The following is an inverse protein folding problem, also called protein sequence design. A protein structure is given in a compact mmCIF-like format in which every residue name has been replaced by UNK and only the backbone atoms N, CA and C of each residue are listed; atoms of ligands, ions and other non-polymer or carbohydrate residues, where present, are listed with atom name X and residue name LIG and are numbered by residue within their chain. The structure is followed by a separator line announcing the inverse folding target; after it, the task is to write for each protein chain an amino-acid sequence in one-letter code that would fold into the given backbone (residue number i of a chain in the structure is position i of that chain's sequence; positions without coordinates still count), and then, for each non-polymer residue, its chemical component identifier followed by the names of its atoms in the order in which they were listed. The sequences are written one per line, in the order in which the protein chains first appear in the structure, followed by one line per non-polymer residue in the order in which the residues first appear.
data_IF_153660471538
#
_entry.id   IF_153660471538
#
_cell.length_a   1.000
_cell.length_b   1.000
_cell.length_c   1.000
_cell.angle_alpha   90.00
_cell.angle_beta   90.00
_cell.angle_gamma   90.00
#
_symmetry.space_group_name_H-M   'P 1'
#
loop_
_entity.id
_entity.type
_entity.pdbx_description
1 polymer ?
#
# COMPACT_ATOMS: atom_id res chain seq x y z
N UNK A 1 -27.28 -15.47 -32.41
CA UNK A 1 -27.89 -14.79 -32.77
C UNK A 1 -27.68 -13.25 -31.49
N UNK A 2 -27.61 -13.93 -30.33
CA UNK A 2 -27.63 -12.60 -28.94
C UNK A 2 -26.03 -12.37 -29.01
N UNK A 3 -25.53 -13.32 -29.04
CA UNK A 3 -23.92 -12.37 -29.17
C UNK A 3 -23.44 -11.33 -30.29
N UNK A 4 -24.22 -11.71 -31.76
CA UNK A 4 -24.34 -10.78 -32.64
C UNK A 4 -24.85 -8.91 -32.21
N UNK A 5 -25.82 -9.37 -31.56
CA UNK A 5 -26.38 -7.91 -30.89
C UNK A 5 -25.40 -7.14 -29.70
N UNK A 6 -24.59 -7.55 -29.60
CA UNK A 6 -23.47 -6.84 -28.68
C UNK A 6 -22.18 -7.06 -29.52
N UNK A 7 -22.25 -6.83 -30.99
CA UNK A 7 -21.13 -7.14 -32.31
C UNK A 7 -20.03 -7.89 -31.50
N UNK A 8 -20.32 -8.67 -31.04
CA UNK A 8 -19.27 -10.26 -30.44
C UNK A 8 -19.15 -10.73 -31.71
N UNK A 9 -18.16 -11.01 -32.03
CA UNK A 9 -18.15 -12.85 -33.15
C UNK A 9 -18.81 -13.98 -32.56
N UNK A 10 -19.53 -14.40 -32.85
CA UNK A 10 -19.88 -16.09 -32.35
C UNK A 10 -18.95 -17.32 -32.69
N UNK A 11 -17.96 -17.08 -33.81
CA UNK A 11 -16.75 -18.14 -33.73
C UNK A 11 -16.03 -17.81 -32.46
N UNK A 12 -15.41 -16.83 -31.51
CA UNK A 12 -14.88 -16.99 -30.68
C UNK A 12 -15.42 -17.83 -29.53
N UNK A 13 -16.77 -18.54 -29.30
CA UNK A 13 -17.28 -19.56 -28.65
C UNK A 13 -16.59 -20.95 -28.59
N UNK A 14 -15.99 -21.36 -29.66
CA UNK A 14 -14.94 -22.27 -30.17
C UNK A 14 -13.91 -22.42 -29.44
N UNK A 15 -13.15 -21.50 -28.66
CA UNK A 15 -11.63 -21.57 -27.90
C UNK A 15 -12.19 -21.10 -26.40
N UNK A 16 -11.37 -21.56 -25.57
CA UNK A 16 -11.39 -21.10 -24.36
C UNK A 16 -10.81 -19.86 -24.52
N UNK A 17 -10.22 -19.05 -24.66
CA UNK A 17 -9.50 -17.88 -25.31
C UNK A 17 -10.77 -17.35 -25.62
N UNK A 18 -11.14 -17.63 -26.86
CA UNK A 18 -12.13 -16.85 -27.32
C UNK A 18 -13.38 -16.67 -26.05
N UNK A 19 -13.97 -17.41 -25.51
CA UNK A 19 -14.43 -17.50 -24.03
C UNK A 19 -14.25 -16.43 -23.15
N UNK A 20 -12.80 -16.58 -22.98
CA UNK A 20 -12.67 -15.14 -22.27
C UNK A 20 -12.78 -13.76 -22.68
N UNK A 21 -12.28 -13.79 -23.56
CA UNK A 21 -12.35 -12.60 -24.38
C UNK A 21 -14.33 -11.66 -24.52
N UNK A 22 -14.80 -12.85 -24.83
CA UNK A 22 -16.68 -12.47 -24.16
C UNK A 22 -16.87 -12.01 -23.45
N UNK A 23 -16.37 -12.80 -22.00
CA UNK A 23 -16.65 -12.75 -20.58
C UNK A 23 -16.47 -11.11 -20.39
N UNK A 24 -14.62 -10.50 -20.68
CA UNK A 24 -13.79 -9.52 -20.54
C UNK A 24 -14.73 -8.53 -20.98
N UNK A 25 -15.35 -8.49 -22.27
CA UNK A 25 -16.54 -7.51 -23.21
C UNK A 25 -17.19 -7.52 -22.10
N UNK A 26 -18.66 -8.52 -22.24
CA UNK A 26 -19.51 -8.99 -21.31
C UNK A 26 -19.66 -8.04 -20.04
N UNK A 27 -18.56 -8.23 -19.37
CA UNK A 27 -18.31 -7.46 -17.91
C UNK A 27 -18.98 -6.22 -17.17
N UNK A 28 -18.55 -5.63 -17.88
CA UNK A 28 -18.89 -4.08 -17.79
C UNK A 28 -20.90 -3.73 -17.66
N UNK A 29 -21.01 -4.45 -18.68
CA UNK A 29 -22.48 -4.32 -18.92
C UNK A 29 -23.62 -5.31 -18.25
N UNK A 30 -22.63 -6.25 -17.08
CA UNK A 30 -23.75 -7.09 -16.27
C UNK A 30 -24.22 -5.96 -15.13
N UNK A 31 -23.96 -4.83 -14.78
CA UNK A 31 -24.35 -3.76 -13.68
C UNK A 31 -25.15 -3.26 -14.29
N UNK A 32 -25.62 -3.25 -15.58
CA UNK A 32 -27.12 -2.17 -16.30
C UNK A 32 -27.57 -3.25 -17.01
N UNK A 33 -27.13 -4.71 -17.22
CA UNK A 33 -27.80 -5.40 -18.03
C UNK A 33 -28.77 -6.43 -17.70
N UNK A 34 -30.03 -6.53 -18.66
CA UNK A 34 -31.26 -7.48 -18.61
C UNK A 34 -30.78 -8.91 -18.26
N UNK A 35 -31.98 -9.72 -17.57
CA UNK A 35 -31.77 -10.90 -17.13
C UNK A 35 -31.23 -11.72 -18.30
N UNK A 36 -32.00 -11.48 -19.61
CA UNK A 36 -31.11 -11.85 -20.97
C UNK A 36 -29.66 -11.43 -21.12
N UNK A 37 -28.96 -10.63 -20.63
CA UNK A 37 -27.61 -10.74 -20.79
C UNK A 37 -27.01 -11.37 -19.78
N UNK A 38 -27.81 -11.67 -18.23
CA UNK A 38 -26.83 -11.94 -17.49
C UNK A 38 -27.28 -13.97 -18.04
N UNK A 39 -28.02 -14.19 -18.22
CA UNK A 39 -28.05 -15.49 -18.60
C UNK A 39 -27.37 -15.86 -20.43
N UNK A 40 -26.97 -14.91 -20.66
CA UNK A 40 -25.70 -15.17 -22.02
C UNK A 40 -24.24 -15.73 -21.27
N UNK A 41 -24.40 -13.85 -20.64
CA UNK A 41 -23.05 -14.43 -19.76
C UNK A 41 -22.94 -16.13 -18.84
N UNK A 42 -23.94 -16.55 -18.30
CA UNK A 42 -23.71 -17.53 -17.62
C UNK A 42 -23.56 -18.88 -18.82
N UNK A 43 -23.94 -18.40 -19.61
CA UNK A 43 -24.08 -19.31 -20.65
C UNK A 43 -22.12 -19.57 -21.18
N UNK A 44 -21.62 -18.57 -21.74
CA UNK A 44 -20.19 -18.07 -22.13
C UNK A 44 -19.60 -18.14 -20.83
N UNK A 45 -19.39 -18.32 -20.02
CA UNK A 45 -18.97 -18.59 -18.56
C UNK A 45 -18.82 -20.53 -18.37
N UNK A 46 -19.89 -20.80 -18.82
CA UNK A 46 -20.40 -22.53 -18.76
C UNK A 46 -19.36 -23.03 -19.74
N UNK A 47 -19.12 -22.54 -21.22
CA UNK A 47 -18.74 -22.57 -22.10
C UNK A 47 -17.13 -22.41 -21.46
N UNK A 48 -16.24 -21.40 -21.28
CA UNK A 48 -15.06 -21.49 -20.48
C UNK A 48 -14.67 -22.48 -19.79
N UNK A 49 -15.76 -22.68 -18.59
CA UNK A 49 -15.31 -24.10 -18.40
C UNK A 49 -15.21 -25.31 -18.69
N UNK A 50 -16.03 -25.63 -19.70
CA UNK A 50 -15.53 -26.86 -20.39
C UNK A 50 -14.92 -26.64 -21.41
N UNK A 51 -14.35 -25.78 -22.14
CA UNK A 51 -13.17 -25.09 -22.60
C UNK A 51 -11.66 -25.49 -22.16
N UNK A 52 -12.13 -25.48 -20.58
CA UNK A 52 -10.70 -25.44 -19.73
C UNK A 52 -10.60 -27.19 -18.62
N UNK A 53 -11.98 -28.11 -19.44
CA UNK A 53 -11.66 -29.17 -18.41
C UNK A 53 -12.37 -29.06 -17.03
N UNK A 54 -12.92 -27.51 -16.81
CA UNK A 54 -12.97 -27.78 -15.48
C UNK A 54 -14.34 -28.40 -15.31
N UNK A 55 -14.47 -29.32 -14.07
CA UNK A 55 -15.89 -30.02 -13.46
C UNK A 55 -16.41 -28.92 -12.78
N UNK A 56 -17.73 -28.25 -13.17
CA UNK A 56 -18.41 -27.90 -12.71
C UNK A 56 -20.03 -28.25 -12.13
N UNK A 57 -20.95 -28.04 -11.15
CA UNK A 57 -22.19 -28.60 -10.99
C UNK A 57 -23.39 -27.44 -11.42
N UNK A 58 -22.90 -26.30 -11.89
CA UNK A 58 -24.27 -25.48 -11.98
C UNK A 58 -23.24 -24.09 -12.45
N UNK A 59 -24.22 -22.99 -13.01
CA UNK A 59 -23.70 -22.25 -13.32
C UNK A 59 -22.92 -21.28 -12.72
N UNK A 60 -23.24 -21.46 -11.04
CA UNK A 60 -22.62 -20.48 -10.27
C UNK A 60 -21.38 -20.97 -9.88
N UNK A 61 -21.13 -22.21 -9.71
CA UNK A 61 -19.76 -22.44 -9.46
C UNK A 61 -18.37 -22.33 -10.73
N UNK A 62 -18.99 -22.74 -11.91
CA UNK A 62 -18.46 -21.65 -13.10
C UNK A 62 -18.33 -19.83 -13.14
N UNK A 63 -19.26 -19.34 -12.24
CA UNK A 63 -18.84 -17.81 -12.00
C UNK A 63 -18.12 -17.72 -11.11
N UNK A 64 -17.89 -18.84 -10.07
CA UNK A 64 -16.96 -18.46 -9.15
C UNK A 64 -15.27 -18.83 -9.33
N UNK A 65 -15.61 -19.85 -9.79
CA UNK A 65 -14.39 -20.44 -10.94
C UNK A 65 -13.81 -19.25 -11.56
N UNK A 66 -14.39 -18.89 -12.34
CA UNK A 66 -13.53 -17.71 -13.29
C UNK A 66 -13.13 -16.32 -12.33
N UNK A 67 -13.82 -16.06 -11.43
CA UNK A 67 -13.50 -14.92 -10.48
C UNK A 67 -12.04 -15.76 -10.03
N UNK A 68 -12.09 -16.66 -9.34
CA UNK A 68 -10.74 -17.34 -8.84
C UNK A 68 -9.56 -17.32 -9.71
N UNK A 69 -9.88 -17.16 -10.80
CA UNK A 69 -8.95 -17.58 -12.34
C UNK A 69 -8.33 -16.10 -12.27
N UNK A 70 -9.46 -14.96 -12.78
CA UNK A 70 -8.98 -13.93 -12.42
C UNK A 70 -8.56 -13.33 -11.76
N UNK A 71 -8.59 -13.46 -10.07
CA UNK A 71 -7.93 -12.82 -9.17
C UNK A 71 -6.34 -13.51 -9.25
N UNK A 72 -6.25 -15.04 -9.92
CA UNK A 72 -4.78 -15.12 -9.61
C UNK A 72 -4.36 -14.90 -10.59
N UNK A 73 -5.04 -14.25 -11.65
CA UNK A 73 -4.43 -13.79 -13.33
C UNK A 73 -3.74 -12.25 -12.60
N UNK A 74 -4.59 -11.62 -11.98
CA UNK A 74 -4.23 -10.14 -11.57
C UNK A 74 -3.50 -10.56 -10.46
N UNK A 75 -2.91 -11.43 -9.73
CA UNK A 75 -1.76 -11.00 -8.80
C UNK A 75 -0.11 -11.62 -9.55
N UNK A 76 -0.95 -12.52 -10.36
CA UNK A 76 0.57 -13.09 -11.45
C UNK A 76 0.70 -11.67 -12.49
N UNK A 77 -0.10 -11.37 -12.74
CA UNK A 77 0.24 -9.88 -13.64
C UNK A 77 1.01 -8.67 -12.79
N UNK A 78 0.61 -8.50 -11.36
CA UNK A 78 1.19 -7.90 -10.59
C UNK A 78 2.14 -8.23 -9.96
N UNK A 79 2.53 -9.27 -9.86
CA UNK A 79 4.06 -10.32 -9.67
C UNK A 79 4.97 -10.41 -10.72
N UNK A 80 4.31 -10.72 -11.78
CA UNK A 80 5.06 -10.23 -13.50
C UNK A 80 5.48 -8.89 -13.64
N UNK A 81 4.71 -8.13 -13.29
CA UNK A 81 4.86 -5.89 -13.78
C UNK A 81 5.77 -5.63 -12.07
N UNK A 82 5.77 -6.31 -11.57
CA UNK A 82 6.89 -6.46 -10.18
C UNK A 82 8.60 -6.80 -10.62
N UNK A 83 8.50 -8.14 -11.39
CA UNK A 83 9.17 -9.17 -11.97
C UNK A 83 10.10 -8.25 -12.82
N UNK A 84 9.74 -7.60 -14.06
CA UNK A 84 9.64 -7.30 -15.35
C UNK A 84 9.99 -5.54 -15.50
N UNK A 85 9.75 -4.86 -13.91
CA UNK A 85 10.27 -3.60 -13.39
C UNK A 85 11.57 -3.55 -13.02
N UNK A 86 12.43 -4.12 -14.05
CA UNK A 86 13.90 -3.80 -14.09
C UNK A 86 14.48 -2.97 -12.39
N UNK A 87 14.99 -3.90 -12.01
CA UNK A 87 16.33 -3.37 -10.04
C UNK A 87 15.19 -2.24 -9.48
N UNK A 88 14.04 -2.13 -9.64
CA UNK A 88 13.27 -0.95 -8.26
C UNK A 88 12.60 -2.27 -7.75
N UNK A 89 12.97 -3.28 -7.58
CA UNK A 89 12.31 -4.33 -6.56
C UNK A 89 12.77 -2.97 -5.04
N UNK A 90 12.13 -2.44 -4.94
CA UNK A 90 11.81 -1.86 -3.88
C UNK A 90 10.64 -1.78 -3.07
N UNK A 91 10.70 -3.36 -1.90
CA UNK A 91 9.27 -3.04 -1.41
C UNK A 91 8.61 -1.76 -1.65
N UNK A 92 7.05 -1.74 -1.73
CA UNK A 92 6.35 -0.87 -1.95
C UNK A 92 6.12 0.06 -0.68
N UNK A 93 6.99 -0.63 0.43
CA UNK A 93 6.88 -0.36 1.70
C UNK A 93 8.30 0.89 1.89
N UNK A 94 9.58 0.56 1.14
CA UNK A 94 10.60 1.28 1.51
C UNK A 94 10.22 2.58 0.89
N UNK A 95 10.15 3.68 1.42
CA UNK A 95 10.33 5.66 0.91
C UNK A 95 11.26 5.62 0.60
N UNK A 96 12.43 5.44 0.82
CA UNK A 96 14.01 5.84 0.21
C UNK A 96 14.48 4.75 -0.63
N UNK A 97 14.89 4.96 -1.78
CA UNK A 97 15.35 3.75 -2.43
C UNK A 97 16.78 4.28 -3.48
N UNK A 98 17.66 3.77 -3.79
CA UNK A 98 18.46 3.63 -4.57
C UNK A 98 18.40 4.12 -5.97
N UNK A 99 18.29 5.11 -6.58
CA UNK A 99 18.03 5.25 -8.28
C UNK A 99 19.01 4.80 -9.23
N UNK A 100 18.98 4.31 -10.44
CA UNK A 100 20.01 3.88 -10.82
C UNK A 100 21.41 4.75 -10.82
N UNK A 101 21.44 5.60 -10.56
CA UNK A 101 22.95 6.37 -10.61
C UNK A 101 23.55 6.31 -9.16
N UNK A 102 22.70 5.39 -8.25
CA UNK A 102 23.40 5.33 -7.10
C UNK A 102 22.89 6.56 -6.00
N UNK A 103 22.13 7.38 -6.32
CA UNK A 103 21.46 8.55 -5.19
C UNK A 103 20.49 7.77 -4.52
N UNK A 104 20.29 8.19 -3.02
CA UNK A 104 19.18 8.04 -2.43
C UNK A 104 17.95 9.17 -2.98
N UNK A 105 16.82 8.29 -3.39
CA UNK A 105 15.76 9.17 -3.32
C UNK A 105 14.65 9.19 -2.66
N UNK A 106 13.88 9.98 -1.90
CA UNK A 106 12.49 9.29 -1.13
C UNK A 106 11.45 9.22 -2.33
N UNK A 107 10.94 8.12 -1.89
CA UNK A 107 9.01 7.94 -2.82
C UNK A 107 7.82 7.87 -1.70
N UNK A 108 7.22 8.90 -2.36
CA UNK A 108 5.77 9.24 -1.44
C UNK A 108 5.61 7.37 -0.93
N UNK A 109 4.45 7.80 0.45
CA UNK A 109 4.08 6.30 0.79
C UNK A 109 2.61 6.15 -0.32
N UNK A 110 2.73 5.01 -0.78
CA UNK A 110 1.99 4.85 -2.13
C UNK A 110 -0.10 4.83 -1.42
N UNK A 111 -0.56 5.87 -2.35
CA UNK A 111 -2.02 5.76 -2.10
C UNK A 111 -2.40 4.10 -1.69
N UNK A 112 -2.34 3.01 -1.71
CA UNK A 112 -2.35 1.62 -1.73
C UNK A 112 -1.75 1.20 0.03
N UNK A 113 -0.70 1.63 0.65
CA UNK A 113 -0.58 1.72 1.88
C UNK A 113 -0.90 2.17 2.33
N UNK A 114 -1.62 3.90 2.08
CA UNK A 114 -2.44 4.70 2.92
C UNK A 114 -3.87 3.84 3.71
N UNK A 115 -4.45 3.80 1.94
CA UNK A 115 -5.56 2.90 1.64
C UNK A 115 -5.43 1.93 3.03
N UNK A 116 -4.86 1.02 2.81
CA UNK A 116 -4.79 -0.31 4.10
C UNK A 116 -4.68 0.20 5.40
N UNK A 117 -3.83 1.62 5.55
CA UNK A 117 -3.51 1.78 6.85
C UNK A 117 -5.34 2.77 7.35
N UNK A 118 -5.53 3.22 6.56
CA UNK A 118 -6.94 3.78 7.02
C UNK A 118 -7.97 2.61 7.25
N UNK A 119 -8.03 1.54 6.49
CA UNK A 119 -9.15 0.77 7.20
C UNK A 119 -8.72 0.03 7.87
N UNK A 120 -7.43 0.05 8.14
CA UNK A 120 -6.97 -0.85 10.07
C UNK A 120 -7.22 0.02 10.65
N UNK A 121 -7.48 1.10 10.87
CA UNK A 121 -8.02 2.42 11.88
C UNK A 121 -9.47 2.02 11.88
N UNK A 122 -9.91 1.97 10.51
CA UNK A 122 -11.58 2.43 10.27
C UNK A 122 -12.13 1.30 11.42
N UNK A 123 -11.57 -0.14 11.03
CA UNK A 123 -11.86 -1.47 11.76
C UNK A 123 -11.49 -1.86 13.43
N UNK A 124 -10.95 -1.34 13.67
CA UNK A 124 -9.67 -1.55 14.86
C UNK A 124 -9.76 -0.24 15.78
N UNK A 125 -9.83 0.74 15.18
CA UNK A 125 -9.77 2.26 16.49
C UNK A 125 -7.75 2.34 16.23
N UNK A 126 -7.87 3.00 17.23
CA UNK A 126 -6.20 3.01 17.63
C UNK A 126 -5.90 1.51 19.20
N UNK A 127 -6.44 0.61 18.87
CA UNK A 127 -5.93 0.00 19.64
C UNK A 127 -4.87 -0.83 19.08
N UNK A 128 -4.53 -1.28 20.49
CA UNK A 128 -2.88 -2.23 20.60
C UNK A 128 -2.88 -3.06 19.18
N UNK A 129 -4.04 -4.08 18.71
CA UNK A 129 -4.33 -4.58 17.64
C UNK A 129 -3.55 -3.89 16.20
N UNK A 130 -3.57 -2.24 15.88
CA UNK A 130 -2.97 -2.12 14.83
C UNK A 130 -1.67 -1.98 14.96
N UNK A 131 -1.40 -1.78 15.80
CA UNK A 131 0.57 -1.76 16.26
C UNK A 131 0.85 -2.37 14.90
N UNK A 132 0.82 -4.14 15.06
CA UNK A 132 1.54 -4.79 13.77
C UNK A 132 1.04 -4.45 12.58
N UNK A 133 0.51 -3.79 12.15
CA UNK A 133 -0.21 -3.29 11.00
C UNK A 133 0.80 -1.90 10.76
N UNK A 134 0.61 -1.24 11.50
CA UNK A 134 1.47 0.33 11.40
C UNK A 134 3.08 0.00 11.35
N UNK A 135 3.47 -1.03 12.31
CA UNK A 135 4.84 -1.31 12.04
C UNK A 135 5.21 -1.79 10.58
N UNK A 136 4.36 -2.61 9.95
CA UNK A 136 4.39 -3.47 8.80
C UNK A 136 4.55 -2.41 7.65
N UNK A 137 3.32 -1.41 7.64
CA UNK A 137 3.07 -0.37 6.63
C UNK A 137 3.63 0.78 6.47
N UNK A 138 4.58 0.96 8.08
CA UNK A 138 5.91 2.34 7.79
C UNK A 138 7.41 1.53 7.87
N UNK A 139 7.54 0.12 7.70
CA UNK A 139 8.50 0.27 7.54
C UNK A 139 10.00 0.75 6.55
N UNK A 140 10.82 1.52 7.04
CA UNK A 140 11.79 2.30 6.41
C UNK A 140 11.15 4.16 6.48
N UNK A 141 9.48 4.00 6.50
CA UNK A 141 9.48 5.30 6.60
C UNK A 141 10.40 6.54 7.44
N UNK A 142 10.07 7.48 6.84
CA UNK A 142 10.35 8.90 7.43
C UNK A 142 9.67 9.54 8.50
N UNK A 143 10.27 10.62 9.07
CA UNK A 143 9.35 11.38 9.99
C UNK A 143 8.17 12.07 9.28
N UNK A 144 8.37 12.28 7.93
CA UNK A 144 7.48 13.24 7.46
C UNK A 144 6.20 12.30 6.57
N UNK A 145 6.71 10.80 6.93
CA UNK A 145 5.70 9.88 5.91
C UNK A 145 4.63 8.96 7.35
N UNK A 146 5.47 9.05 8.50
CA UNK A 146 5.08 8.71 9.36
C UNK A 146 3.78 9.64 9.58
N UNK A 147 4.07 10.69 9.84
CA UNK A 147 3.12 12.16 9.78
C UNK A 147 1.34 12.03 9.14
N UNK A 148 2.40 11.89 7.58
CA UNK A 148 0.98 11.52 6.96
C UNK A 148 -0.21 10.37 7.10
N UNK A 149 0.79 9.14 7.41
CA UNK A 149 0.01 8.09 8.00
C UNK A 149 -0.86 8.64 9.14
N UNK A 150 -0.68 9.56 9.97
CA UNK A 150 -1.34 9.59 11.06
C UNK A 150 -2.19 10.48 10.36
N UNK A 151 -2.33 12.07 9.78
CA UNK A 151 -2.64 12.94 9.33
C UNK A 151 -4.04 12.67 8.38
N UNK A 152 -3.72 11.28 7.41
CA UNK A 152 -4.42 10.64 6.94
C UNK A 152 -6.50 9.85 7.73
N UNK A 153 -5.83 9.76 8.83
CA UNK A 153 -7.00 9.00 9.88
C UNK A 153 -7.67 10.15 10.49
N UNK A 154 -9.07 10.71 9.84
CA UNK A 154 -9.74 11.10 10.60
C UNK A 154 -10.61 10.85 12.03
N UNK A 155 -11.37 11.84 12.64
CA UNK A 155 -12.33 10.97 13.83
C UNK A 155 -11.75 10.74 15.05
N UNK A 156 -10.97 10.37 15.46
CA UNK A 156 -9.90 9.85 16.24
C UNK A 156 -9.03 10.86 17.57
N UNK A 157 -9.46 12.18 17.55
CA UNK A 157 -9.33 13.47 18.38
C UNK A 157 -8.19 12.91 19.98
N UNK A 158 -9.26 11.80 20.53
CA UNK A 158 -9.01 11.93 21.56
C UNK A 158 -7.86 11.07 21.51
N UNK A 159 -7.35 9.86 21.11
CA UNK A 159 -6.36 9.21 20.86
C UNK A 159 -4.95 9.78 20.00
N UNK A 160 -5.27 10.75 19.37
CA UNK A 160 -4.15 12.18 18.44
C UNK A 160 -3.83 12.40 19.52
N UNK A 161 -4.87 13.11 20.51
CA UNK A 161 -4.16 14.08 21.51
C UNK A 161 -2.85 12.97 22.93
N UNK A 162 -3.43 11.66 23.11
CA UNK A 162 -2.72 11.08 23.90
C UNK A 162 -1.55 10.61 22.76
N UNK A 163 -1.30 10.50 21.78
CA UNK A 163 -0.39 10.27 21.14
C UNK A 163 0.87 11.37 21.02
N UNK A 164 0.39 12.31 20.56
CA UNK A 164 1.01 14.17 20.68
C UNK A 164 1.68 13.93 21.95
N UNK A 165 1.15 13.99 23.43
CA UNK A 165 1.05 13.81 24.45
C UNK A 165 2.48 13.19 24.61
N UNK A 166 2.57 11.57 24.07
CA UNK A 166 3.64 10.75 24.12
C UNK A 166 5.10 11.22 23.32
N UNK A 167 4.23 11.95 22.27
CA UNK A 167 5.76 12.21 20.90
C UNK A 167 6.17 13.53 21.47
N UNK A 168 5.61 14.14 22.66
CA UNK A 168 6.24 15.59 23.16
C UNK A 168 7.40 15.24 24.37
N UNK A 169 6.45 14.26 24.99
CA UNK A 169 7.43 13.57 26.23
C UNK A 169 8.69 12.87 25.78
N UNK A 170 8.59 11.87 24.57
CA UNK A 170 10.09 11.34 24.31
C UNK A 170 10.75 12.42 23.24
N UNK A 171 10.51 13.08 22.77
CA UNK A 171 11.31 14.22 22.64
C UNK A 171 11.83 15.30 23.14
N UNK A 172 10.67 15.46 24.33
CA UNK A 172 11.82 16.08 24.95
C UNK A 172 12.53 15.14 26.06
N UNK A 173 12.70 13.87 26.39
CA UNK A 173 13.51 13.24 26.79
C UNK A 173 14.70 13.02 26.00
N UNK A 174 14.78 12.69 24.92
CA UNK A 174 15.46 12.90 23.52
C UNK A 174 16.61 14.16 23.77
N UNK A 175 15.85 15.16 23.62
CA UNK A 175 16.40 16.68 24.01
C UNK A 175 17.71 16.29 25.44
N UNK A 176 16.71 15.86 26.03
CA UNK A 176 18.07 15.53 27.71
C UNK A 176 18.95 14.99 27.28
N UNK A 177 18.95 13.33 26.95
CA UNK A 177 19.58 12.66 26.30
C UNK A 177 20.99 12.88 25.67
N UNK A 178 20.50 14.17 24.90
CA UNK A 178 21.53 14.38 23.87
C UNK A 178 21.73 16.00 23.38
N UNK A 179 22.35 16.65 24.73
CA UNK A 179 22.43 18.24 25.07
C UNK A 179 22.94 18.55 23.36
N UNK A 180 22.75 19.59 22.90
CA UNK A 180 23.28 20.33 21.44
C UNK A 180 24.58 20.68 22.21
N UNK A 181 25.28 20.66 21.25
CA UNK A 181 26.84 20.73 21.21
C UNK A 181 27.25 22.75 20.96
N UNK A 182 27.29 23.23 21.48
CA UNK A 182 27.64 24.43 21.09
C UNK A 182 29.12 24.83 20.43
N UNK A 183 28.81 24.57 18.98
CA UNK A 183 30.39 24.40 18.34
C UNK A 183 29.63 24.61 16.45
N UNK A 184 30.44 25.46 15.88
CA UNK A 184 30.03 25.38 14.38
C UNK A 184 30.26 23.89 14.38
N UNK A 185 29.18 23.48 13.39
CA UNK A 185 28.87 22.00 12.43
C UNK A 185 30.24 21.95 11.21
N UNK A 186 30.90 20.88 11.59
CA UNK A 186 32.54 20.96 10.62
C UNK A 186 31.53 20.85 8.94
N UNK A 187 32.31 21.47 7.98
CA UNK A 187 32.04 21.24 6.72
C UNK A 187 32.00 19.59 6.64
N UNK A 188 30.63 19.27 5.56
CA UNK A 188 30.11 17.77 5.48
C UNK A 188 29.58 17.12 6.03
N UNK A 189 29.48 18.02 8.08
CA UNK A 189 28.73 16.98 8.88
C UNK A 189 27.11 17.71 8.86
N UNK A 190 26.51 16.87 9.14
CA UNK A 190 25.13 17.15 9.29
C UNK A 190 24.89 17.75 10.69
N UNK A 191 24.21 18.62 11.33
CA UNK A 191 23.31 19.21 12.82
C UNK A 191 23.00 17.81 13.32
N UNK A 192 22.74 17.51 14.38
CA UNK A 192 22.11 16.72 14.98
C UNK A 192 20.78 16.97 15.20
N UNK A 193 20.41 15.65 15.15
CA UNK A 193 18.88 16.22 14.81
C UNK A 193 18.56 16.74 17.12
N UNK A 194 17.21 16.92 16.79
CA UNK A 194 16.42 17.05 17.85
C UNK A 194 15.39 16.86 18.48
N UNK A 195 14.69 16.35 19.25
CA UNK A 195 13.26 15.08 19.69
C UNK A 195 11.85 15.85 18.13
N UNK A 196 11.92 17.67 18.63
CA UNK A 196 11.30 17.96 17.45
C UNK A 196 11.27 17.98 16.05
N UNK A 197 12.74 17.80 15.45
CA UNK A 197 13.46 17.25 14.21
C UNK A 197 12.44 15.34 13.80
N UNK A 198 12.99 14.93 14.92
CA UNK A 198 12.40 13.63 14.72
C UNK A 198 11.30 13.10 14.56
N UNK A 199 10.59 14.11 15.35
CA UNK A 199 8.74 14.55 15.34
C UNK A 199 8.77 14.80 13.50
N UNK A 200 9.47 15.31 12.91
CA UNK A 200 9.31 16.05 12.03
C UNK A 200 8.75 17.65 11.86
N UNK A 201 8.45 18.02 12.83
CA UNK A 201 7.94 19.24 13.22
C UNK A 201 9.29 20.46 12.65
N UNK A 202 10.38 20.42 12.77
CA UNK A 202 11.42 21.30 12.86
C UNK A 202 12.76 20.63 12.10
N UNK A 203 12.55 19.48 10.51
CA UNK A 203 13.30 19.02 10.14
C UNK A 203 11.99 18.96 9.12
N UNK A 204 12.86 19.33 7.74
CA UNK A 204 12.06 18.99 6.00
C UNK A 204 12.48 17.39 5.77
N UNK A 205 12.18 17.22 4.62
CA UNK A 205 12.25 16.00 4.15
C UNK A 205 13.93 15.54 3.77
N UNK A 206 14.92 16.33 3.30
CA UNK A 206 16.08 16.21 2.88
C UNK A 206 16.74 16.32 4.12
N UNK A 207 16.65 16.94 5.14
CA UNK A 207 17.46 16.41 6.10
C UNK A 207 17.25 15.41 7.24
N UNK A 208 16.01 14.40 6.99
CA UNK A 208 15.54 13.68 7.61
C UNK A 208 16.34 12.18 6.64
N UNK A 209 15.78 12.04 5.19
CA UNK A 209 16.73 11.18 4.09
C UNK A 209 18.22 11.52 4.66
N UNK A 210 18.88 12.74 5.15
CA UNK A 210 20.04 12.80 5.15
C UNK A 210 20.61 11.91 6.59
N UNK A 211 19.96 12.42 7.62
CA UNK A 211 19.98 11.37 8.66
C UNK A 211 20.04 9.91 8.95
N UNK A 212 18.87 9.39 8.06
CA UNK A 212 19.06 7.98 7.79
C UNK A 212 19.89 7.64 6.99
N UNK A 213 20.78 7.75 6.41
CA UNK A 213 21.57 7.66 5.02
C UNK A 213 23.09 8.23 5.10
N UNK A 214 23.05 8.97 6.57
CA UNK A 214 24.10 9.18 6.93
C UNK A 214 25.17 7.80 7.39
N UNK A 215 26.69 8.07 7.62
CA UNK A 215 27.45 6.76 8.09
C UNK A 215 28.17 7.43 9.00
N UNK A 216 28.24 7.06 10.42
CA UNK A 216 27.05 6.00 10.89
C UNK A 216 25.62 6.48 10.67
N UNK A 217 24.59 5.63 10.20
CA UNK A 217 23.06 6.28 9.99
C UNK A 217 22.01 6.94 11.63
N UNK A 218 21.56 7.61 11.49
CA UNK A 218 20.65 8.21 12.64
C UNK A 218 19.57 7.71 12.22
N UNK A 219 18.55 6.50 12.64
CA UNK A 219 17.65 6.67 12.39
C UNK A 219 16.38 7.00 12.68
N UNK A 220 16.10 8.03 12.50
CA UNK A 220 15.02 9.24 12.81
C UNK A 220 13.57 8.43 12.87
N UNK A 221 13.59 7.86 11.34
CA UNK A 221 11.97 7.25 11.46
C UNK A 221 11.98 6.24 12.06
N UNK A 222 13.00 5.18 12.54
CA UNK A 222 12.38 4.22 13.52
C UNK A 222 12.23 4.87 15.11
N UNK A 223 12.86 5.87 15.14
CA UNK A 223 13.16 6.29 16.61
C UNK A 223 11.95 6.97 16.72
N UNK A 224 10.83 7.67 15.96
CA UNK A 224 9.70 8.41 15.83
C UNK A 224 8.34 6.95 15.83
N UNK A 225 8.75 6.34 15.13
CA UNK A 225 8.16 5.06 14.99
C UNK A 225 7.79 4.08 16.47
N UNK A 226 8.92 4.00 17.08
CA UNK A 226 9.11 3.08 18.71
C UNK A 226 8.31 4.49 19.46
N UNK A 227 8.19 5.80 19.24
CA UNK A 227 7.54 7.49 19.85
C UNK A 227 6.03 7.02 19.73
N UNK A 228 5.81 6.88 18.28
CA UNK A 228 4.46 6.73 17.80
C UNK A 228 4.03 5.14 19.03
N UNK A 229 4.17 4.16 18.61
CA UNK A 229 4.21 2.91 19.27
C UNK A 229 3.88 2.80 20.69
N UNK A 230 4.61 3.81 21.55
CA UNK A 230 4.48 3.59 22.99
C UNK A 230 2.77 4.62 22.87
N UNK A 231 2.81 5.46 22.86
CA UNK A 231 1.65 6.37 21.96
C UNK A 231 0.10 5.36 22.14
N UNK A 232 0.28 4.49 20.79
CA UNK A 232 -0.57 3.42 20.72
C UNK A 232 -0.62 2.73 21.97
N UNK A 233 0.23 2.27 22.69
CA UNK A 233 -0.43 1.27 23.87
C UNK A 233 -0.53 1.93 24.98
N UNK A 234 -0.93 3.58 24.90
CA UNK A 234 -1.89 3.75 25.69
C UNK A 234 -2.79 3.86 26.09
#
# INVERSE_FOLDING_TARGET
RELQRFAINPGLLETSEGCRQIIEQLQPALQTGSEELRSLFNTVATLYCVHNKIEIKDTKEALEKIEEEQNKSKKKAQQAAADTGNNSQVSQNYPIVQNLQGQMVHQPISPRTLNAWVKVVEEKAFSPEVIPMFSALSEGATPQDLNTMLNTVGGHQAAMQMLKETINEEAAEWDRLHPVHAGPIAPGQMREPRGSDIAGTTSNLQEQIGWMTHNPPIPVGEIYKRWIILGLNK
#
